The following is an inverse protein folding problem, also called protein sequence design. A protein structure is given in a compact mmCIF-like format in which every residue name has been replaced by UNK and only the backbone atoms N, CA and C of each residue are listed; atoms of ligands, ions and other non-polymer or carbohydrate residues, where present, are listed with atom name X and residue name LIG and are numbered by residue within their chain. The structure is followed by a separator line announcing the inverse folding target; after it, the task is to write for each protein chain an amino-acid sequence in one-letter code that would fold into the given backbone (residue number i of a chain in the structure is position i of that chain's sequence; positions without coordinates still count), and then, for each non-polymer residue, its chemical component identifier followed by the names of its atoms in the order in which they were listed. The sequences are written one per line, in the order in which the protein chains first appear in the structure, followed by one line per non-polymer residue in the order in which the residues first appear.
data_IF_471591961289
#
_entry.id   IF_471591961289
#
_cell.length_a   1.000
_cell.length_b   1.000
_cell.length_c   1.000
_cell.angle_alpha   90.00
_cell.angle_beta   90.00
_cell.angle_gamma   90.00
#
_symmetry.space_group_name_H-M   'P 1'
#
loop_
_entity.id
_entity.type
_entity.pdbx_description
1 polymer ?
#
# COMPACT_ATOMS: atom_id res chain seq x y z
N UNK A 1 -5.64 23.92 -14.69
CA UNK A 1 -7.55 24.47 -13.86
C UNK A 1 -7.30 23.71 -13.20
N UNK A 2 -7.33 24.01 -11.58
CA UNK A 2 -7.68 23.51 -10.08
C UNK A 2 -8.95 22.56 -9.98
N UNK A 3 -8.85 21.79 -9.82
CA UNK A 3 -10.76 21.09 -9.81
C UNK A 3 -11.49 22.06 -8.51
N UNK A 4 -12.20 22.10 -9.12
CA UNK A 4 -13.69 22.74 -8.05
C UNK A 4 -13.32 22.51 -7.13
N UNK A 5 -13.26 21.13 -6.17
CA UNK A 5 -12.48 21.38 -5.12
C UNK A 5 -11.80 21.13 -4.16
N UNK A 6 -10.48 21.48 -4.98
CA UNK A 6 -9.66 22.61 -4.26
C UNK A 6 -9.94 24.16 -4.49
N UNK A 7 -10.56 24.66 -4.98
CA UNK A 7 -10.91 26.02 -5.00
C UNK A 7 -12.42 25.75 -3.85
N UNK A 8 -12.77 25.14 -3.79
CA UNK A 8 -14.00 25.19 -2.59
C UNK A 8 -12.96 25.06 -1.23
N UNK A 9 -11.77 23.77 -0.95
CA UNK A 9 -10.96 23.86 0.05
C UNK A 9 -10.57 25.05 0.31
N UNK A 10 -9.69 25.62 -1.15
CA UNK A 10 -9.01 27.19 -0.66
C UNK A 10 -10.06 28.22 0.22
N UNK A 11 -11.06 28.09 -0.19
CA UNK A 11 -12.11 29.18 0.66
C UNK A 11 -12.81 28.82 1.85
N UNK A 12 -12.67 27.57 1.82
CA UNK A 12 -12.88 26.82 3.30
C UNK A 12 -11.96 26.98 4.20
N UNK A 13 -10.58 26.84 3.76
CA UNK A 13 -9.42 27.26 5.27
C UNK A 13 -9.20 29.08 5.05
N UNK A 14 -10.22 29.92 4.49
CA UNK A 14 -10.38 31.04 5.14
C UNK A 14 -11.46 31.61 5.83
N UNK A 15 -12.24 30.40 5.87
CA UNK A 15 -13.65 30.85 7.12
C UNK A 15 -12.87 30.58 8.72
N UNK A 16 -13.87 31.18 9.62
CA UNK A 16 -13.46 31.06 11.24
C UNK A 16 -13.69 29.52 11.58
N UNK A 17 -12.62 29.20 12.35
CA UNK A 17 -13.27 27.45 12.52
C UNK A 17 -12.79 26.46 11.31
N UNK A 18 -12.07 27.13 10.56
CA UNK A 18 -11.51 26.02 9.29
C UNK A 18 -10.54 24.61 9.58
N UNK A 19 -9.75 24.95 11.16
CA UNK A 19 -8.90 24.20 11.69
C UNK A 19 -10.07 23.33 12.64
N UNK A 20 -11.01 22.99 12.63
CA UNK A 20 -12.36 22.33 13.80
C UNK A 20 -12.62 21.37 12.65
N UNK A 21 -12.14 20.33 13.23
CA UNK A 21 -13.72 18.70 12.81
C UNK A 21 -14.31 18.60 14.26
N UNK A 22 -14.98 17.52 13.75
CA UNK A 22 -15.91 16.49 15.05
C UNK A 22 -16.10 14.99 14.76
N UNK A 23 -16.14 14.72 16.18
CA UNK A 23 -16.71 13.33 16.02
C UNK A 23 -18.39 13.82 16.69
N UNK A 24 -18.44 12.78 16.07
CA UNK A 24 -20.24 12.56 16.50
C UNK A 24 -20.40 11.15 17.56
N UNK A 25 -20.95 11.06 18.50
CA UNK A 25 -20.75 10.22 19.65
C UNK A 25 -22.78 9.73 19.00
N UNK A 26 -23.12 9.00 18.82
CA UNK A 26 -24.96 8.60 19.01
C UNK A 26 -25.04 7.39 20.21
N UNK A 27 -25.91 7.60 20.59
CA UNK A 27 -26.71 7.13 21.29
C UNK A 27 -28.23 6.38 20.87
N UNK A 28 -28.58 5.41 20.34
CA UNK A 28 -29.51 4.80 19.94
C UNK A 28 -30.21 3.16 20.85
N UNK A 29 -31.85 3.50 20.78
CA UNK A 29 -32.62 2.83 21.23
C UNK A 29 -33.27 2.41 20.60
N UNK A 30 -33.87 1.26 21.02
CA UNK A 30 -35.49 0.44 20.13
C UNK A 30 -36.02 1.03 20.90
N UNK A 31 -36.52 1.59 22.37
CA UNK A 31 -37.77 2.14 23.07
C UNK A 31 -36.91 3.53 23.19
N UNK A 32 -38.12 4.17 23.72
CA UNK A 32 -37.86 5.66 24.26
C UNK A 32 -36.80 5.48 25.17
N UNK A 33 -36.00 6.34 25.12
CA UNK A 33 -34.75 6.58 26.46
C UNK A 33 -35.76 6.75 27.86
N UNK A 34 -35.88 5.73 28.85
CA UNK A 34 -35.81 5.84 30.21
C UNK A 34 -35.02 7.16 30.83
N UNK A 35 -35.94 7.44 31.63
CA UNK A 35 -35.74 8.73 32.65
C UNK A 35 -34.10 8.59 33.23
N UNK A 36 -33.35 7.91 33.81
CA UNK A 36 -31.96 7.42 34.16
C UNK A 36 -31.28 7.26 32.49
N UNK A 37 -31.56 6.93 31.43
CA UNK A 37 -30.77 6.76 30.63
C UNK A 37 -30.97 8.54 29.99
N UNK A 38 -32.00 9.45 30.35
CA UNK A 38 -32.02 11.11 29.98
C UNK A 38 -31.02 11.57 30.65
N UNK A 39 -31.17 11.34 31.97
CA UNK A 39 -30.33 12.01 32.71
C UNK A 39 -28.65 11.50 32.69
N UNK A 40 -28.68 10.43 32.60
CA UNK A 40 -27.12 9.70 32.18
C UNK A 40 -26.80 10.24 30.91
N UNK A 41 -27.41 10.96 29.97
CA UNK A 41 -26.76 11.80 28.52
C UNK A 41 -26.67 13.00 28.39
N UNK A 42 -27.66 13.32 29.15
CA UNK A 42 -27.91 14.80 29.18
C UNK A 42 -27.29 15.70 30.49
N UNK A 43 -27.31 15.05 31.40
CA UNK A 43 -27.01 15.46 32.98
C UNK A 43 -28.18 15.79 33.44
N UNK A 44 -28.28 16.59 34.92
CA UNK A 44 -29.09 17.17 35.37
C UNK A 44 -28.86 18.82 35.38
N UNK A 45 -29.64 19.70 35.56
CA UNK A 45 -29.70 21.12 35.82
C UNK A 45 -29.46 21.79 36.88
N UNK A 46 -28.06 21.98 37.20
CA UNK A 46 -27.60 22.58 38.25
C UNK A 46 -27.71 24.32 37.99
N UNK A 47 -28.52 24.88 38.90
CA UNK A 47 -29.22 26.34 38.96
C UNK A 47 -27.70 27.25 39.25
N UNK A 48 -27.18 26.61 40.41
CA UNK A 48 -25.84 27.64 40.08
C UNK A 48 -24.88 27.62 39.13
N UNK A 49 -24.62 26.95 38.24
CA UNK A 49 -24.45 27.04 37.55
C UNK A 49 -24.79 27.39 35.79
N UNK A 50 -26.26 27.24 35.69
CA UNK A 50 -27.22 27.47 35.04
C UNK A 50 -27.07 26.93 33.58
N UNK A 51 -26.78 25.47 33.78
CA UNK A 51 -26.44 24.39 32.70
C UNK A 51 -26.47 23.18 33.51
N UNK A 52 -26.74 22.09 31.90
CA UNK A 52 -26.59 20.76 32.50
C UNK A 52 -25.16 20.70 32.68
N UNK A 53 -24.80 19.49 33.96
CA UNK A 53 -23.89 19.11 34.28
C UNK A 53 -24.12 17.41 34.33
N UNK A 54 -22.64 16.96 34.67
CA UNK A 54 -22.91 15.21 35.33
C UNK A 54 -23.50 14.97 33.77
N UNK A 55 -23.58 15.03 32.52
CA UNK A 55 -24.15 14.07 31.42
C UNK A 55 -22.96 13.68 30.83
N UNK A 56 -22.91 12.59 30.20
CA UNK A 56 -22.02 11.88 28.74
C UNK A 56 -21.21 12.81 28.46
N UNK A 57 -21.72 13.86 28.05
CA UNK A 57 -20.90 14.45 27.06
C UNK A 57 -19.42 14.88 27.80
N UNK A 58 -19.27 15.21 29.32
CA UNK A 58 -18.37 15.56 30.04
C UNK A 58 -16.92 14.61 29.77
N UNK A 59 -17.54 13.38 28.88
CA UNK A 59 -16.13 12.16 29.54
C UNK A 59 -15.47 12.67 28.11
N UNK A 60 -15.89 13.41 27.06
CA UNK A 60 -15.13 14.00 26.13
C UNK A 60 -14.43 14.95 26.20
N UNK A 61 -14.61 16.16 27.30
CA UNK A 61 -13.97 17.01 27.30
C UNK A 61 -12.80 16.83 27.14
N UNK A 62 -11.64 16.19 27.21
CA UNK A 62 -10.20 16.11 27.10
C UNK A 62 -9.98 15.87 25.44
N UNK A 63 -10.96 15.92 24.66
CA UNK A 63 -10.83 16.05 23.20
C UNK A 63 -11.52 17.04 22.85
N UNK A 64 -11.80 17.69 23.00
CA UNK A 64 -12.48 19.19 22.87
C UNK A 64 -11.59 20.42 22.32
N UNK A 65 -11.40 20.90 21.39
CA UNK A 65 -10.65 22.33 21.37
C UNK A 65 -11.65 23.45 22.03
N UNK A 66 -13.15 23.14 21.77
CA UNK A 66 -14.11 24.19 22.56
C UNK A 66 -13.85 24.64 24.12
N UNK A 67 -13.56 25.81 24.30
CA UNK A 67 -14.22 26.67 25.38
C UNK A 67 -14.60 27.24 26.03
N UNK A 68 -15.38 26.79 27.37
CA UNK A 68 -16.49 27.86 27.61
C UNK A 68 -15.94 28.48 28.77
N UNK A 69 -15.87 29.49 29.25
CA UNK A 69 -15.06 30.23 30.36
C UNK A 69 -13.82 29.71 30.72
N UNK A 70 -13.26 29.04 29.81
CA UNK A 70 -11.51 28.91 30.22
C UNK A 70 -11.40 27.44 30.61
N UNK A 71 -12.66 26.62 30.45
CA UNK A 71 -12.59 25.01 30.36
C UNK A 71 -13.15 24.06 29.32
N UNK A 72 -12.69 23.32 29.24
CA UNK A 72 -13.04 22.26 27.83
C UNK A 72 -14.73 22.37 28.01
N UNK A 73 -15.19 22.41 26.96
CA UNK A 73 -17.22 22.55 26.63
C UNK A 73 -17.01 21.55 25.89
N UNK A 74 -17.96 20.15 26.04
CA UNK A 74 -18.85 19.86 24.98
C UNK A 74 -20.23 20.41 25.19
N UNK A 75 -20.99 20.45 24.15
CA UNK A 75 -22.19 20.89 24.34
C UNK A 75 -22.94 19.08 25.12
N UNK A 76 -24.22 19.71 25.22
CA UNK A 76 -25.30 18.34 26.18
C UNK A 76 -25.39 17.59 24.91
N UNK A 77 -26.22 16.70 25.03
CA UNK A 77 -26.36 15.22 24.36
C UNK A 77 -27.69 15.88 23.76
N UNK A 78 -27.77 16.11 22.77
CA UNK A 78 -29.28 16.69 21.67
C UNK A 78 -30.32 15.24 22.20
N UNK A 79 -31.18 15.50 22.25
CA UNK A 79 -31.95 14.39 22.07
C UNK A 79 -33.26 14.19 21.06
N UNK A 80 -33.71 13.67 20.08
CA UNK A 80 -34.15 13.54 19.25
C UNK A 80 -35.47 13.60 19.62
N UNK A 81 -36.53 13.47 18.75
CA UNK A 81 -37.88 14.34 19.01
C UNK A 81 -38.98 12.99 19.56
N UNK A 82 -38.17 11.30 18.88
CA UNK A 82 -39.00 10.87 19.16
C UNK A 82 -38.49 9.59 20.56
N UNK A 83 -37.76 10.28 20.98
CA UNK A 83 -36.78 10.34 22.37
C UNK A 83 -35.98 8.77 21.87
N UNK A 84 -35.43 8.28 20.71
CA UNK A 84 -34.75 7.35 20.61
C UNK A 84 -32.97 6.85 20.10
N UNK A 85 -32.52 8.54 20.25
CA UNK A 85 -31.37 8.76 19.50
C UNK A 85 -30.82 9.62 20.33
N UNK A 86 -29.85 9.85 20.85
CA UNK A 86 -29.33 10.97 21.41
C UNK A 86 -27.57 11.31 20.63
N UNK A 87 -27.26 12.29 20.61
CA UNK A 87 -26.26 12.73 19.73
C UNK A 87 -25.29 13.70 20.39
N UNK A 88 -24.13 13.92 20.58
CA UNK A 88 -23.17 14.64 21.36
C UNK A 88 -21.98 14.97 20.42
N UNK A 89 -21.74 15.71 19.71
CA UNK A 89 -20.81 16.79 19.02
C UNK A 89 -19.91 17.37 19.85
N UNK A 90 -18.32 16.25 19.37
CA UNK A 90 -17.54 16.82 20.16
C UNK A 90 -16.78 17.57 19.12
N UNK A 91 -16.53 18.90 19.14
CA UNK A 91 -15.15 19.59 18.07
C UNK A 91 -13.70 19.50 18.54
N UNK A 92 -13.15 18.98 17.43
CA UNK A 92 -12.09 19.04 17.38
C UNK A 92 -10.85 19.62 16.66
N UNK A 93 -9.70 19.38 17.32
CA UNK A 93 -8.90 20.20 16.07
C UNK A 93 -8.25 18.99 15.19
N UNK A 94 -8.13 19.62 14.00
CA UNK A 94 -8.23 18.85 12.68
C UNK A 94 -6.64 18.11 12.72
N UNK A 95 -6.01 16.72 12.32
CA UNK A 95 -4.68 16.04 12.71
C UNK A 95 -5.12 15.79 11.36
N UNK A 96 -3.70 16.30 10.62
CA UNK A 96 -3.49 15.18 9.26
C UNK A 96 -2.64 14.12 9.81
N UNK A 97 -2.47 13.90 10.91
CA UNK A 97 -1.85 12.79 11.36
C UNK A 97 -2.82 11.51 11.23
N UNK A 98 -3.19 10.56 10.33
CA UNK A 98 -4.06 9.15 10.35
C UNK A 98 -3.90 8.80 11.50
N UNK A 99 -2.97 8.20 12.37
CA UNK A 99 -2.73 7.31 13.77
C UNK A 99 -2.96 8.32 14.71
N UNK A 100 -2.86 9.31 14.80
CA UNK A 100 -3.32 10.44 16.05
C UNK A 100 -5.20 10.61 15.94
N UNK A 101 -5.39 10.45 14.43
CA UNK A 101 -7.28 10.52 14.06
C UNK A 101 -7.60 8.82 15.12
N UNK A 102 -7.20 7.63 14.27
CA UNK A 102 -7.34 6.45 14.33
C UNK A 102 -7.28 6.06 16.09
N UNK A 103 -6.31 6.56 16.54
CA UNK A 103 -6.54 6.34 18.07
C UNK A 103 -7.44 7.27 18.77
N UNK A 104 -7.94 8.33 18.11
CA UNK A 104 -8.21 9.30 19.72
C UNK A 104 -9.71 8.77 19.22
N UNK A 105 -10.19 8.16 17.75
CA UNK A 105 -11.47 7.90 18.15
C UNK A 105 -12.04 5.92 18.37
N UNK A 106 -10.84 5.62 18.32
CA UNK A 106 -10.71 4.37 19.15
C UNK A 106 -10.89 4.37 20.40
N UNK A 107 -9.90 5.66 21.41
CA UNK A 107 -10.53 5.89 22.72
C UNK A 107 -11.33 6.48 22.69
N UNK A 108 -12.60 7.18 22.02
CA UNK A 108 -13.66 7.98 22.07
C UNK A 108 -14.78 6.66 22.03
N UNK A 109 -14.56 5.83 21.46
CA UNK A 109 -15.23 4.32 21.37
C UNK A 109 -15.87 3.60 22.78
N UNK A 110 -14.11 3.86 22.99
CA UNK A 110 -14.63 3.06 24.41
C UNK A 110 -15.15 3.66 25.83
N UNK A 111 -14.38 5.14 25.64
CA UNK A 111 -15.68 5.89 26.54
C UNK A 111 -16.60 5.98 26.20
N UNK A 112 -17.23 5.94 24.78
CA UNK A 112 -18.60 5.93 24.69
C UNK A 112 -19.60 4.71 25.64
N UNK A 113 -18.57 3.84 24.89
CA UNK A 113 -19.22 2.57 26.11
C UNK A 113 -19.14 2.64 27.18
N UNK A 114 -18.27 2.99 28.12
CA UNK A 114 -18.04 3.05 29.47
C UNK A 114 -19.08 3.16 30.39
N UNK A 115 -19.74 2.31 31.11
CA UNK A 115 -21.10 3.10 31.78
C UNK A 115 -21.96 3.11 31.24
N UNK A 116 -22.33 3.19 30.12
CA UNK A 116 -23.80 3.56 29.11
C UNK A 116 -24.95 2.37 29.77
N UNK A 117 -26.01 2.97 30.33
CA UNK A 117 -26.70 2.32 30.12
C UNK A 117 -27.37 1.13 29.44
N UNK A 118 -27.93 -0.04 30.48
CA UNK A 118 -27.72 -1.35 29.32
C UNK A 118 -29.33 -0.94 28.12
N UNK A 119 -29.18 -1.17 27.05
CA UNK A 119 -30.34 -0.95 26.22
C UNK A 119 -29.85 0.04 24.97
N UNK A 120 -28.69 0.94 25.15
CA UNK A 120 -28.39 1.69 23.97
C UNK A 120 -26.89 1.03 23.34
N UNK A 121 -27.33 1.24 22.30
CA UNK A 121 -26.43 1.15 20.65
C UNK A 121 -25.63 2.42 20.95
N UNK A 122 -24.12 2.00 20.83
CA UNK A 122 -23.26 3.05 20.92
C UNK A 122 -22.35 3.51 19.63
N UNK A 123 -22.23 4.35 18.33
CA UNK A 123 -21.64 4.21 17.70
C UNK A 123 -20.83 5.90 17.71
N UNK A 124 -19.54 5.54 17.06
CA UNK A 124 -18.98 6.87 17.49
C UNK A 124 -18.65 7.36 15.82
N UNK A 125 -19.30 7.95 15.14
CA UNK A 125 -18.85 8.65 13.50
C UNK A 125 -19.03 9.96 13.19
N UNK A 126 -19.08 10.78 12.17
CA UNK A 126 -19.07 12.36 11.80
C UNK A 126 -17.53 11.83 11.12
N UNK A 127 -17.03 13.23 10.94
CA UNK A 127 -16.02 13.63 10.15
C UNK A 127 -14.99 12.77 10.40
N UNK A 128 -14.43 13.03 12.07
CA UNK A 128 -13.32 12.31 12.44
C UNK A 128 -13.59 10.77 12.67
N UNK A 129 -14.92 10.17 13.23
CA UNK A 129 -15.12 8.48 13.13
C UNK A 129 -15.10 8.17 11.41
N UNK A 130 -15.52 9.09 10.36
CA UNK A 130 -15.72 8.19 9.51
C UNK A 130 -13.95 8.50 8.21
N UNK A 131 -13.01 8.94 8.77
CA UNK A 131 -11.60 9.22 8.39
C UNK A 131 -10.97 8.03 9.46
N UNK A 132 -11.38 7.51 10.43
CA UNK A 132 -10.30 6.53 10.64
C UNK A 132 -11.09 5.32 10.49
N UNK A 133 -13.00 5.14 10.05
CA UNK A 133 -13.05 3.93 9.38
C UNK A 133 -12.22 3.69 8.39
N UNK A 134 -12.63 4.42 7.41
CA UNK A 134 -11.97 4.68 6.17
C UNK A 134 -10.21 4.00 5.98
N UNK A 135 -9.38 4.61 7.07
CA UNK A 135 -7.93 4.42 7.43
C UNK A 135 -7.80 3.21 7.85
N UNK A 136 -8.91 2.47 8.44
CA UNK A 136 -8.55 0.96 8.85
C UNK A 136 -8.97 -0.22 7.88
N UNK A 137 -10.10 0.35 7.04
CA UNK A 137 -10.01 -0.17 5.74
C UNK A 137 -8.99 -0.49 5.00
N UNK A 138 -8.45 0.50 4.48
CA UNK A 138 -7.27 0.50 3.80
C UNK A 138 -6.02 0.12 4.74
N UNK A 139 -5.90 0.01 5.95
CA UNK A 139 -5.07 -0.99 6.56
C UNK A 139 -4.84 -1.74 6.83
N UNK A 140 -6.29 -2.61 6.74
CA UNK A 140 -6.70 -3.85 6.58
C UNK A 140 -6.06 -4.71 5.13
N UNK A 141 -6.96 -3.68 4.27
CA UNK A 141 -6.48 -4.13 2.43
C UNK A 141 -4.75 -4.00 2.47
N UNK A 142 -4.40 -3.33 2.75
CA UNK A 142 -2.72 -3.04 2.21
C UNK A 142 -1.79 -4.16 3.18
N UNK A 143 -3.13 -4.71 4.37
CA UNK A 143 -1.82 -5.82 5.44
C UNK A 143 -2.12 -7.07 4.42
N UNK A 144 -3.54 -7.11 4.10
CA UNK A 144 -3.95 -8.49 3.01
C UNK A 144 -3.05 -8.62 1.96
N UNK A 145 -3.12 -7.52 1.10
CA UNK A 145 -2.08 -7.28 -0.53
C UNK A 145 -0.48 -7.86 0.49
N UNK A 146 -0.23 -7.02 0.89
CA UNK A 146 1.50 -7.92 1.64
C UNK A 146 1.42 -9.09 2.28
N UNK A 147 0.63 -9.79 2.57
CA UNK A 147 0.79 -10.81 3.28
C UNK A 147 0.62 -11.75 1.91
N UNK A 148 -0.66 -11.70 0.97
CA UNK A 148 -0.60 -12.17 0.04
C UNK A 148 0.56 -12.53 -1.15
N UNK A 149 1.24 -11.10 -1.49
CA UNK A 149 2.47 -10.87 -2.17
C UNK A 149 3.73 -11.96 -1.66
N UNK A 150 3.72 -11.98 -0.20
CA UNK A 150 4.56 -12.44 0.26
C UNK A 150 4.29 -13.80 0.43
N UNK A 151 3.13 -14.40 0.63
CA UNK A 151 2.92 -16.06 -0.02
C UNK A 151 3.35 -16.35 -1.27
N UNK A 152 2.80 -15.84 -2.33
CA UNK A 152 3.33 -15.89 -3.30
C UNK A 152 4.28 -16.08 -3.94
N UNK A 153 5.40 -14.78 -3.31
CA UNK A 153 6.82 -14.91 -3.85
C UNK A 153 7.35 -15.99 -3.07
N UNK A 154 7.00 -16.17 -1.64
CA UNK A 154 7.60 -17.58 -1.17
C UNK A 154 7.66 -18.83 -1.55
N UNK A 155 6.16 -19.03 -2.22
CA UNK A 155 6.20 -20.25 -2.52
C UNK A 155 6.90 -20.09 -3.89
N UNK A 156 6.51 -19.59 -4.68
CA UNK A 156 7.86 -19.29 -5.70
C UNK A 156 8.94 -19.21 -5.86
N UNK A 157 9.69 -18.45 -4.72
CA UNK A 157 11.00 -18.63 -4.27
C UNK A 157 11.10 -20.52 -3.88
N UNK A 158 10.32 -20.85 -2.71
CA UNK A 158 10.54 -22.59 -2.40
C UNK A 158 9.97 -23.23 -3.78
N UNK A 159 9.69 -23.22 -4.55
CA UNK A 159 9.32 -24.33 -5.33
C UNK A 159 10.93 -23.70 -7.00
N UNK A 160 11.45 -22.99 -6.91
CA UNK A 160 12.59 -22.42 -7.35
C UNK A 160 13.55 -23.05 -7.08
N UNK A 161 13.88 -22.72 -5.85
CA UNK A 161 15.02 -22.92 -5.34
C UNK A 161 15.14 -24.44 -4.62
N UNK A 162 13.99 -25.40 -3.74
CA UNK A 162 13.40 -26.50 -3.64
C UNK A 162 14.23 -26.86 -2.58
N UNK A 163 15.04 -25.71 -1.67
CA UNK A 163 15.38 -25.52 -0.39
C UNK A 163 14.62 -24.77 0.41
N UNK A 164 14.81 -25.55 2.04
CA UNK A 164 13.55 -24.69 2.74
C UNK A 164 14.35 -23.68 3.26
N UNK A 165 15.59 -23.10 3.28
CA UNK A 165 16.41 -22.62 4.24
C UNK A 165 16.77 -21.33 3.36
N UNK A 166 17.07 -21.53 2.27
CA UNK A 166 17.54 -20.41 1.11
C UNK A 166 16.71 -19.69 0.15
N UNK A 167 15.29 -19.58 0.52
CA UNK A 167 14.15 -18.95 0.29
C UNK A 167 13.94 -17.65 0.87
N UNK A 168 14.46 -17.68 1.91
CA UNK A 168 14.39 -16.82 3.58
C UNK A 168 15.41 -15.73 3.17
N UNK A 169 16.50 -15.91 2.53
CA UNK A 169 17.29 -15.19 1.98
C UNK A 169 16.85 -13.90 1.87
N UNK A 170 16.38 -13.81 0.55
CA UNK A 170 16.32 -12.82 -0.51
C UNK A 170 14.99 -12.47 0.29
N UNK A 171 13.63 -12.69 0.87
CA UNK A 171 12.80 -12.60 1.49
C UNK A 171 13.16 -11.67 2.52
N UNK A 172 14.13 -11.95 3.57
CA UNK A 172 14.47 -11.08 4.63
C UNK A 172 15.41 -9.93 3.92
N UNK A 173 16.00 -9.94 2.98
CA UNK A 173 16.81 -8.31 2.02
C UNK A 173 15.54 -7.87 1.58
N UNK A 174 14.32 -8.58 0.49
CA UNK A 174 13.20 -7.65 0.35
C UNK A 174 12.87 -6.80 1.71
N UNK A 175 12.33 -7.79 2.36
CA UNK A 175 11.70 -7.63 3.73
C UNK A 175 12.76 -6.24 4.75
N UNK A 176 13.53 -6.10 4.60
CA UNK A 176 14.34 -4.85 4.69
C UNK A 176 14.63 -3.74 4.15
N UNK A 177 14.45 -3.95 2.55
CA UNK A 177 14.41 -3.16 1.97
C UNK A 177 13.22 -2.32 1.81
N UNK A 178 11.67 -2.50 1.93
CA UNK A 178 10.59 -2.44 2.27
C UNK A 178 10.45 -1.65 3.50
N UNK A 179 11.30 -1.88 4.49
CA UNK A 179 11.49 -0.95 5.69
C UNK A 179 12.07 0.48 5.78
N UNK A 180 13.15 0.25 5.15
CA UNK A 180 14.09 1.14 4.92
C UNK A 180 13.21 2.18 3.68
N UNK A 181 12.09 1.61 2.57
CA UNK A 181 11.63 2.38 1.94
C UNK A 181 10.56 3.05 2.35
N UNK A 182 9.80 2.92 3.44
CA UNK A 182 8.90 3.22 4.25
C UNK A 182 9.44 4.65 5.01
N UNK A 183 10.57 4.18 5.82
CA UNK A 183 10.95 5.36 6.74
C UNK A 183 11.57 6.05 5.82
N UNK A 184 12.58 5.94 4.30
CA UNK A 184 13.03 6.99 3.68
C UNK A 184 11.44 8.04 3.06
N UNK A 185 10.72 7.20 2.59
CA UNK A 185 9.01 7.94 1.99
C UNK A 185 8.77 8.89 3.00
N UNK A 186 8.86 8.83 4.58
CA UNK A 186 8.27 9.39 5.52
C UNK A 186 8.82 10.88 5.68
N UNK A 187 10.89 10.48 5.66
CA UNK A 187 11.56 11.43 5.49
C UNK A 187 11.55 12.34 4.18
N UNK A 188 11.30 12.01 3.48
CA UNK A 188 10.54 12.74 1.94
C UNK A 188 9.78 13.29 1.78
N UNK A 189 8.58 12.69 2.17
CA UNK A 189 7.36 13.90 2.54
C UNK A 189 7.62 14.78 3.64
N UNK A 190 8.08 14.48 4.65
CA UNK A 190 8.14 15.98 5.63
C UNK A 190 9.06 16.89 5.05
N UNK A 191 10.14 16.05 4.14
CA UNK A 191 11.22 17.32 3.77
C UNK A 191 9.96 18.57 2.49
N UNK A 192 9.05 17.72 2.06
CA UNK A 192 8.47 18.53 1.04
C UNK A 192 7.24 18.98 1.58
N UNK A 193 6.80 19.16 2.94
CA UNK A 193 5.24 19.31 3.26
C UNK A 193 4.08 18.34 3.36
N UNK A 194 4.02 16.73 2.58
CA UNK A 194 3.23 16.26 1.92
C UNK A 194 2.72 15.00 3.12
N UNK A 195 2.25 15.20 3.40
CA UNK A 195 1.32 14.02 4.30
C UNK A 195 1.42 12.95 3.56
N UNK A 196 1.83 11.34 3.72
CA UNK A 196 1.97 10.19 3.21
C UNK A 196 0.42 9.78 3.17
N UNK A 197 -0.42 9.32 2.44
CA UNK A 197 -1.78 9.05 3.07
C UNK A 197 -1.36 6.89 2.94
N UNK A 198 -1.95 6.50 3.69
CA UNK A 198 -1.64 5.29 4.15
C UNK A 198 -1.73 3.72 2.83
N UNK A 199 -2.61 4.43 1.52
CA UNK A 199 -2.82 3.60 0.40
C UNK A 199 -1.23 3.95 -0.55
N UNK A 200 -0.82 5.07 -0.61
CA UNK A 200 0.53 5.37 -1.35
C UNK A 200 1.51 4.75 -0.03
N UNK A 201 1.03 3.77 1.08
CA UNK A 201 2.64 3.30 1.35
C UNK A 201 2.05 2.03 0.81
N UNK A 202 0.93 1.08 0.98
CA UNK A 202 0.76 -0.25 0.83
C UNK A 202 0.99 -0.34 -0.86
N UNK A 203 0.47 0.69 -1.54
CA UNK A 203 1.38 0.16 -2.59
C UNK A 203 2.59 0.34 -3.36
N UNK A 204 3.49 1.68 -2.38
CA UNK A 204 5.22 1.38 -2.29
C UNK A 204 5.53 -0.03 -1.94
N UNK A 205 5.12 -0.43 -0.84
CA UNK A 205 5.22 -1.87 -0.22
C UNK A 205 5.38 -3.05 -1.35
N UNK A 206 4.23 -3.15 -1.90
CA UNK A 206 3.79 -4.38 -3.01
C UNK A 206 4.91 -4.07 -4.11
N UNK A 207 5.39 -2.76 -4.47
CA UNK A 207 5.87 -2.63 -5.33
C UNK A 207 7.27 -2.70 -5.31
N UNK A 208 7.77 -2.76 -3.97
CA UNK A 208 9.53 -2.62 -3.68
C UNK A 208 9.77 -4.36 -3.23
N UNK A 209 8.30 -4.91 -2.76
CA UNK A 209 8.51 -7.11 -3.00
C UNK A 209 8.07 -7.00 -4.03
N UNK A 210 7.74 -6.82 -5.03
CA UNK A 210 7.75 -6.83 -6.35
C UNK A 210 8.98 -6.87 -7.20
N UNK A 211 9.53 -5.75 -7.04
CA UNK A 211 10.76 -5.15 -7.61
C UNK A 211 11.59 -5.74 -7.01
N UNK A 212 11.76 -5.98 -5.94
CA UNK A 212 12.61 -6.67 -5.03
C UNK A 212 13.03 -8.21 -5.32
N UNK A 213 12.45 -8.41 -5.47
CA UNK A 213 12.57 -10.08 -5.52
C UNK A 213 12.60 -10.62 -6.99
N UNK A 214 11.97 -9.46 -7.44
CA UNK A 214 12.76 -10.15 -9.45
C UNK A 214 14.19 -9.84 -9.35
N UNK A 215 14.47 -8.43 -8.62
CA UNK A 215 16.31 -8.44 -8.74
C UNK A 215 16.37 -9.55 -7.73
N UNK A 216 16.56 -9.74 -6.80
CA UNK A 216 16.88 -11.19 -5.93
C UNK A 216 16.96 -12.01 -6.15
N UNK A 217 15.78 -12.70 -7.18
CA UNK A 217 16.25 -13.70 -8.37
C UNK A 217 16.91 -13.45 -9.68
N UNK A 218 17.40 -12.63 -9.56
CA UNK A 218 17.89 -12.27 -11.08
C UNK A 218 19.75 -12.33 -10.32
N UNK A 219 19.70 -11.35 -8.94
CA UNK A 219 20.86 -11.80 -8.25
C UNK A 219 21.76 -12.92 -8.47
N UNK A 220 20.81 -13.79 -7.50
CA UNK A 220 21.08 -15.44 -7.29
C UNK A 220 21.08 -16.02 -8.23
N UNK A 221 20.52 -15.96 -9.69
CA UNK A 221 21.29 -16.38 -10.82
C UNK A 221 21.81 -16.08 -11.26
N UNK A 222 22.61 -15.20 -11.39
CA UNK A 222 24.24 -14.69 -11.73
C UNK A 222 25.24 -14.96 -10.92
N UNK A 223 24.84 -14.91 -9.44
CA UNK A 223 25.68 -15.86 -9.03
C UNK A 223 25.94 -17.14 -8.94
N UNK A 224 24.81 -18.03 -9.69
CA UNK A 224 25.21 -19.36 -9.66
C UNK A 224 26.16 -19.24 -10.92
N UNK A 225 25.71 -18.42 -11.76
CA UNK A 225 26.37 -18.66 -13.30
C UNK A 225 27.91 -18.37 -12.94
N UNK A 226 28.30 -17.81 -12.16
CA UNK A 226 29.83 -16.95 -11.46
C UNK A 226 30.47 -18.03 -10.56
N UNK A 227 29.93 -18.64 -9.93
CA UNK A 227 30.44 -19.72 -9.30
C UNK A 227 30.66 -21.23 -10.07
N UNK A 228 30.70 -21.05 -11.13
CA UNK A 228 30.48 -21.78 -12.18
C UNK A 228 32.35 -21.89 -12.47
N UNK A 229 32.51 -21.10 -12.63
CA UNK A 229 33.93 -19.97 -12.88
C UNK A 229 34.66 -19.78 -12.42
N UNK A 230 34.28 -19.15 -11.11
CA UNK A 230 35.22 -18.69 -9.89
C UNK A 230 35.00 -19.42 -9.02
N UNK A 231 36.21 -19.80 -8.42
CA UNK A 231 36.58 -20.65 -6.81
C UNK A 231 36.06 -19.95 -5.44
N UNK A 232 36.26 -18.51 -5.63
CA UNK A 232 36.18 -17.63 -4.29
C UNK A 232 34.80 -17.24 -4.63
N UNK A 233 33.85 -17.37 -3.15
CA UNK A 233 32.90 -17.22 -3.72
C UNK A 233 32.19 -15.41 -3.26
N UNK A 234 33.64 -14.84 -3.07
CA UNK A 234 33.35 -12.67 -2.50
C UNK A 234 33.48 -12.86 -4.07
N UNK A 235 34.90 -13.19 -4.74
CA UNK A 235 34.61 -12.48 -6.08
C UNK A 235 33.51 -13.08 -6.81
N UNK A 236 32.72 -13.91 -7.03
CA UNK A 236 31.45 -14.34 -7.75
C UNK A 236 30.54 -13.37 -7.27
N UNK A 237 30.17 -13.00 -5.83
CA UNK A 237 29.45 -12.22 -5.75
C UNK A 237 29.13 -10.73 -6.18
N UNK A 238 30.78 -10.68 -6.04
CA UNK A 238 30.85 -9.13 -6.71
C UNK A 238 30.78 -9.36 -8.20
N UNK A 239 31.42 -9.78 -8.77
CA UNK A 239 30.73 -10.00 -10.35
C UNK A 239 29.20 -9.82 -10.80
N UNK A 240 28.69 -10.76 -9.61
CA UNK A 240 27.06 -11.10 -9.73
C UNK A 240 26.63 -9.74 -9.64
N UNK A 241 27.20 -8.69 -8.53
CA UNK A 241 26.24 -7.46 -8.14
C UNK A 241 26.63 -6.61 -9.75
N UNK A 242 27.91 -6.45 -10.06
CA UNK A 242 28.66 -5.64 -11.11
C UNK A 242 27.30 -6.33 -12.55
N UNK A 243 27.20 -7.52 -12.79
CA UNK A 243 26.49 -7.68 -13.54
C UNK A 243 25.26 -7.85 -13.69
N UNK A 244 24.43 -7.81 -12.52
CA UNK A 244 23.03 -7.21 -12.18
C UNK A 244 22.46 -6.18 -12.26
N UNK A 245 23.78 -5.26 -12.12
CA UNK A 245 23.06 -3.62 -11.94
C UNK A 245 22.60 -3.31 -13.10
N UNK A 246 22.15 -2.18 -12.91
CA UNK A 246 21.32 -1.34 -14.34
C UNK A 246 22.18 -1.09 -15.55
N UNK A 247 21.95 -2.13 -16.38
CA UNK A 247 23.10 -1.95 -17.88
C UNK A 247 23.40 -0.55 -18.05
N UNK A 248 24.35 -0.34 -17.68
CA UNK A 248 25.51 1.17 -18.68
C UNK A 248 25.39 0.70 -19.30
N UNK A 249 24.98 1.63 -20.57
CA UNK A 249 24.86 1.74 -21.90
C UNK A 249 25.99 1.24 -22.69
N UNK A 250 26.87 0.40 -22.08
CA UNK A 250 27.80 -0.10 -22.73
C UNK A 250 27.40 -1.30 -23.80
N UNK A 251 26.83 -1.02 -25.11
CA UNK A 251 26.65 -1.63 -26.47
C UNK A 251 27.82 -2.18 -26.82
N UNK A 252 28.45 -2.37 -26.22
CA UNK A 252 30.32 -3.20 -26.53
C UNK A 252 30.37 -4.24 -25.80
N UNK A 253 29.17 -5.04 -25.30
CA UNK A 253 29.40 -6.59 -24.34
C UNK A 253 29.12 -6.81 -25.73
N UNK A 254 29.95 -7.69 -26.24
CA UNK A 254 30.35 -8.63 -27.64
C UNK A 254 29.29 -9.75 -27.28
N UNK A 255 28.66 -10.22 -28.79
CA UNK A 255 27.53 -11.14 -28.90
C UNK A 255 28.72 -12.30 -28.41
N UNK A 256 28.22 -13.40 -27.19
CA UNK A 256 28.28 -14.43 -26.65
C UNK A 256 28.27 -15.29 -27.97
N UNK A 257 29.27 -15.65 -28.54
CA UNK A 257 29.32 -17.06 -28.57
C UNK A 257 28.80 -16.76 -30.75
N UNK A 258 29.83 -16.12 -31.31
CA UNK A 258 30.15 -16.41 -33.18
C UNK A 258 31.03 -17.93 -33.08
N UNK A 259 29.45 -19.00 -33.06
CA UNK A 259 30.34 -19.77 -33.23
C UNK A 259 31.20 -20.13 -34.83
N UNK A 260 32.32 -20.42 -33.63
CA UNK A 260 33.22 -21.07 -34.75
C UNK A 260 33.24 -22.21 -35.31
N UNK A 261 32.69 -21.36 -37.16
CA UNK A 261 32.56 -22.46 -38.22
C UNK A 261 34.08 -22.93 -38.29
N UNK A 262 33.71 -24.78 -38.15
CA UNK A 262 35.22 -25.10 -38.87
C UNK A 262 35.53 -24.51 -40.24
N UNK A 263 36.57 -23.87 -40.28
CA UNK A 263 37.12 -23.79 -41.59
C UNK A 263 37.63 -25.12 -41.96
N UNK A 264 36.55 -25.48 -42.91
CA UNK A 264 36.95 -26.87 -43.83
C UNK A 264 38.21 -26.68 -44.57
N UNK A 265 39.14 -27.13 -44.62
CA UNK A 265 40.76 -26.90 -45.16
C UNK A 265 40.26 -27.12 -46.25
N UNK A 266 40.47 -26.21 -47.43
CA UNK A 266 40.64 -26.39 -48.89
C UNK A 266 42.03 -27.46 -48.82
N UNK A 267 41.22 -28.81 -49.25
CA UNK A 267 42.86 -29.54 -49.44
C UNK A 267 42.80 -29.40 -51.07
N UNK A 268 43.84 -29.21 -51.62
CA UNK A 268 44.34 -28.41 -52.54
C UNK A 268 44.10 -29.60 -54.25
N UNK A 269 44.00 -28.88 -54.91
CA UNK A 269 44.41 -28.97 -56.47
C UNK A 269 45.41 -30.25 -56.67
N UNK A 270 44.99 -31.23 -57.33
CA UNK A 270 46.11 -31.77 -58.62
C UNK A 270 45.00 -33.06 -59.40
N UNK A 271 45.57 -31.84 -61.01
CA UNK A 271 45.58 -33.24 -61.89
C UNK A 271 44.20 -33.07 -62.77
N UNK A 272 44.15 -31.88 -63.92
CA UNK A 272 44.35 -32.42 -65.20
C UNK A 272 44.25 -33.71 -65.62
N UNK A 273 43.40 -33.31 -66.70
CA UNK A 273 43.07 -34.46 -67.97
C UNK A 273 42.07 -35.03 -68.17
N UNK A 274 41.04 -34.31 -69.44
CA UNK A 274 40.32 -35.91 -70.24
C UNK A 274 39.37 -35.66 -70.80
N UNK A 275 39.37 -35.11 -72.06
CA UNK A 275 38.57 -35.27 -73.14
C UNK A 275 37.35 -35.51 -73.44
N UNK A 276 36.33 -35.06 -73.83
CA UNK A 276 35.54 -35.25 -74.94
C UNK A 276 34.34 -35.42 -74.80
N UNK A 277 33.30 -34.97 -75.01
CA UNK A 277 32.29 -34.98 -76.36
C UNK A 277 31.06 -35.75 -76.19
N UNK A 278 30.13 -35.27 -76.77
CA UNK A 278 29.07 -36.16 -77.98
C UNK A 278 27.39 -36.18 -77.18
N UNK A 279 26.50 -34.68 -76.72
CA UNK A 279 26.07 -34.92 -78.27
C UNK A 279 24.63 -35.49 -77.71
N UNK A 280 23.41 -34.62 -77.47
CA UNK A 280 22.24 -34.56 -78.43
C UNK A 280 21.46 -35.36 -77.66
N UNK A 281 20.42 -34.53 -77.45
CA UNK A 281 18.73 -34.84 -78.48
C UNK A 281 17.47 -35.88 -76.89
N UNK A 282 16.95 -34.68 -77.46
CA UNK A 282 15.24 -34.45 -77.84
C UNK A 282 14.33 -34.77 -76.79
N UNK A 283 13.87 -33.43 -76.70
CA UNK A 283 12.44 -33.20 -77.23
C UNK A 283 10.99 -34.49 -76.62
N UNK A 284 10.36 -33.41 -75.99
CA UNK A 284 8.72 -33.95 -76.26
C UNK A 284 8.28 -34.68 -74.89
N UNK A 285 7.21 -34.49 -74.35
CA UNK A 285 6.10 -33.72 -74.56
C UNK A 285 5.22 -33.89 -73.35
N UNK A 286 4.69 -32.44 -73.18
CA UNK A 286 2.60 -32.87 -73.32
C UNK A 286 2.44 -33.40 -72.09
N UNK A 287 1.11 -33.22 -71.28
CA UNK A 287 -0.03 -32.48 -71.42
C UNK A 287 -0.62 -32.65 -69.56
N UNK A 288 -1.27 -31.36 -69.81
CA UNK A 288 -2.17 -31.33 -68.78
C UNK A 288 -3.57 -32.62 -69.58
N UNK A 289 -4.69 -33.02 -68.78
CA UNK A 289 -5.55 -31.77 -67.89
C UNK A 289 -6.02 -32.36 -66.90
N UNK A 290 -6.31 -31.69 -65.72
CA UNK A 290 -7.61 -31.37 -65.49
C UNK A 290 -8.62 -32.27 -65.03
N UNK A 291 -9.75 -32.33 -63.95
CA UNK A 291 -10.93 -32.42 -63.67
C UNK A 291 -10.73 -33.24 -61.77
N UNK A 292 -11.31 -32.81 -60.59
CA UNK A 292 -12.60 -32.22 -60.14
C UNK A 292 -12.37 -31.44 -58.97
#
# INVERSE_FOLDING_TARGET
ASAESVLADEKLATLPGSDSTAAVIVYASDAKFTTEQLTWLQGSFDPMAQMLVGGANEKFAKFTNLELNGQAFVPPAAVSENGKVAVITVPLEVSEEVEVVTERVAEMREIAADGAPSGLDVYVTGPEGFQADLAGVFAGADFALLLSTVVVVAFLLLVTYRSPTLWLIPLLVVGTADGMSRGLAVQVANFFGITPDASVTGILSVLVFGAGTNYALLLIARYREELLVVEDRHAAMIKAVRGAGPARGDSRAGTPGGHRRPRLRRVGEHARHGRRTVAARRRQGRRRPDHR
#
